data_IF_747583544215
#
_entry.id   IF_747583544215
#
_cell.length_a   1.000
_cell.length_b   1.000
_cell.length_c   1.000
_cell.angle_alpha   90.00
_cell.angle_beta   90.00
_cell.angle_gamma   90.00
#
_symmetry.space_group_name_H-M   'P 1'
#
loop_
_entity.id
_entity.type
_entity.pdbx_description
1 polymer ?
#
# COMPACT_ATOMS: atom_id res chain seq x y z
N UNK A 1 39.09 -8.99 -6.65
CA UNK A 1 38.49 -8.78 -8.04
C UNK A 1 37.24 -7.76 -6.99
N UNK A 2 37.35 -6.75 -7.67
CA UNK A 2 35.68 -6.16 -7.30
C UNK A 2 34.73 -6.63 -7.85
N UNK A 3 33.86 -7.10 -6.99
CA UNK A 3 32.35 -7.83 -6.80
C UNK A 3 31.43 -6.88 -7.54
N UNK A 4 31.22 -7.29 -9.00
CA UNK A 4 30.06 -6.42 -9.84
C UNK A 4 29.04 -6.58 -8.95
N UNK A 5 28.70 -5.65 -8.60
CA UNK A 5 27.31 -4.92 -8.60
C UNK A 5 26.58 -4.99 -9.12
N UNK A 6 25.19 -6.15 -9.50
CA UNK A 6 24.28 -6.18 -10.69
C UNK A 6 22.94 -4.86 -10.13
N UNK A 7 22.55 -4.23 -11.11
CA UNK A 7 21.80 -3.17 -11.49
C UNK A 7 20.11 -3.85 -11.30
N UNK A 8 19.50 -3.64 -10.44
CA UNK A 8 17.72 -4.10 -10.70
C UNK A 8 17.01 -3.86 -11.80
N UNK A 9 17.38 -3.80 -12.93
CA UNK A 9 16.75 -3.49 -13.98
C UNK A 9 15.19 -4.08 -13.48
N UNK A 10 14.05 -3.48 -14.03
CA UNK A 10 13.32 -3.78 -13.48
C UNK A 10 12.37 -4.84 -12.85
N UNK A 11 13.24 -4.21 -11.59
CA UNK A 11 13.22 -5.49 -10.58
C UNK A 11 12.08 -4.13 -9.57
N UNK A 12 10.58 -4.40 -9.08
CA UNK A 12 10.16 -3.77 -8.41
C UNK A 12 9.84 -4.20 -6.87
N UNK A 13 10.23 -5.09 -6.45
CA UNK A 13 10.51 -6.09 -5.08
C UNK A 13 11.74 -5.77 -4.14
N UNK A 14 11.63 -4.92 -3.24
CA UNK A 14 12.69 -4.49 -2.58
C UNK A 14 13.49 -6.28 -1.37
N UNK A 15 12.38 -6.97 -1.23
CA UNK A 15 13.61 -8.04 -0.75
C UNK A 15 14.38 -8.35 -1.54
N UNK A 16 13.58 -9.02 -2.70
CA UNK A 16 14.48 -9.56 -3.71
C UNK A 16 15.86 -8.83 -4.66
N UNK A 17 15.86 -7.33 -4.27
CA UNK A 17 16.59 -6.53 -4.62
C UNK A 17 18.06 -7.02 -3.13
N UNK A 18 17.88 -7.16 -2.37
CA UNK A 18 18.11 -6.95 -0.87
C UNK A 18 18.73 -8.64 -0.97
N UNK A 19 18.00 -9.99 -0.94
CA UNK A 19 18.60 -11.08 -1.15
C UNK A 19 19.41 -11.02 -2.00
N UNK A 20 19.23 -11.04 -3.40
CA UNK A 20 20.04 -11.49 -4.74
C UNK A 20 21.29 -10.17 -4.21
N UNK A 21 21.50 -9.37 -3.65
CA UNK A 21 22.67 -8.51 -3.59
C UNK A 21 22.40 -7.73 -4.59
N UNK A 22 21.46 -7.00 -5.53
CA UNK A 22 21.41 -6.06 -6.26
C UNK A 22 22.05 -4.99 -5.83
N UNK A 23 22.30 -3.56 -6.71
CA UNK A 23 22.64 -2.29 -6.37
C UNK A 23 21.11 -2.00 -5.89
N UNK A 24 21.15 -1.09 -4.74
CA UNK A 24 20.21 -0.46 -3.87
C UNK A 24 20.27 0.88 -4.03
N UNK A 25 19.74 1.76 -4.23
CA UNK A 25 19.86 3.44 -3.70
C UNK A 25 19.39 3.36 -2.78
N UNK A 26 19.62 3.74 -1.41
CA UNK A 26 19.27 3.88 -0.60
C UNK A 26 17.63 4.74 0.06
N UNK A 27 16.81 4.38 0.11
CA UNK A 27 15.46 5.23 0.17
C UNK A 27 14.98 5.00 1.37
N UNK A 28 15.58 4.18 2.47
CA UNK A 28 14.88 4.22 3.74
C UNK A 28 14.94 4.88 4.76
N UNK A 29 15.52 6.24 4.63
CA UNK A 29 14.88 7.39 5.13
C UNK A 29 13.53 7.62 4.77
N UNK A 30 12.81 7.60 3.19
CA UNK A 30 11.47 7.79 4.14
C UNK A 30 10.68 7.40 5.11
N UNK A 31 10.93 6.20 5.43
CA UNK A 31 10.40 5.33 6.94
C UNK A 31 10.62 6.40 7.85
N UNK A 32 11.91 7.08 8.03
CA UNK A 32 12.17 8.19 9.32
C UNK A 32 11.32 9.19 9.14
N UNK A 33 10.93 9.95 7.90
CA UNK A 33 10.67 11.09 7.46
C UNK A 33 8.78 11.08 7.60
N UNK A 34 8.50 9.59 7.21
CA UNK A 34 7.40 9.07 7.75
C UNK A 34 6.64 9.20 8.89
N UNK A 35 6.99 8.57 9.57
CA UNK A 35 6.92 8.34 10.77
C UNK A 35 7.30 9.37 11.72
N UNK A 36 8.21 10.62 11.54
CA UNK A 36 8.49 11.47 11.93
C UNK A 36 7.40 13.05 11.43
N UNK A 37 7.10 13.19 10.33
CA UNK A 37 5.90 13.79 9.68
C UNK A 37 4.35 13.40 10.12
N UNK A 38 4.02 12.42 10.58
CA UNK A 38 3.26 12.31 10.97
C UNK A 38 1.80 12.62 9.85
N UNK A 39 1.01 11.53 9.19
CA UNK A 39 0.15 11.60 8.30
C UNK A 39 -1.03 10.49 8.75
N UNK A 40 -2.10 10.93 9.09
CA UNK A 40 -3.10 9.35 9.08
C UNK A 40 -3.15 8.60 7.77
N UNK A 41 -3.33 9.41 6.87
CA UNK A 41 -3.37 9.15 5.23
C UNK A 41 -1.94 9.95 4.54
N UNK A 42 -1.72 9.27 3.60
CA UNK A 42 -0.12 10.25 2.84
C UNK A 42 -0.31 9.73 1.58
N UNK A 43 -0.61 10.35 0.82
CA UNK A 43 -0.89 10.41 -0.62
C UNK A 43 0.54 11.17 -1.60
N UNK A 44 1.48 10.08 -2.35
CA UNK A 44 2.65 10.51 -2.92
C UNK A 44 2.36 10.41 -4.60
N UNK A 45 2.06 12.11 -4.76
CA UNK A 45 2.55 11.72 -6.45
C UNK A 45 3.30 12.11 -6.82
N UNK A 46 4.49 11.30 -8.04
CA UNK A 46 5.54 10.67 -8.39
C UNK A 46 5.19 10.64 -9.84
N UNK A 47 6.12 10.90 -11.05
CA UNK A 47 5.61 10.54 -11.94
C UNK A 47 6.36 9.09 -12.31
N UNK A 48 5.58 8.33 -13.80
CA UNK A 48 6.06 6.99 -14.25
C UNK A 48 7.78 7.01 -13.45
N UNK A 49 8.50 6.07 -13.14
CA UNK A 49 9.87 5.71 -13.04
C UNK A 49 10.75 6.16 -11.82
N UNK A 50 9.82 6.70 -10.66
CA UNK A 50 10.68 7.44 -9.92
C UNK A 50 10.59 6.16 -8.46
N UNK A 51 9.97 4.90 -8.72
CA UNK A 51 10.55 3.95 -7.53
C UNK A 51 9.73 3.93 -6.64
N UNK A 52 7.94 3.94 -7.03
CA UNK A 52 6.68 4.24 -5.93
C UNK A 52 7.13 3.08 -5.87
N UNK A 53 6.46 1.84 -6.53
CA UNK A 53 6.73 0.57 -6.36
C UNK A 53 7.19 0.18 -5.37
N UNK A 54 8.87 0.14 -6.19
CA UNK A 54 9.61 -0.03 -4.90
C UNK A 54 10.16 0.30 -3.76
N UNK A 55 9.54 1.53 -3.66
CA UNK A 55 9.47 2.34 -2.41
C UNK A 55 7.77 1.59 -1.57
N UNK A 56 6.92 1.52 -1.90
CA UNK A 56 5.84 0.45 -1.23
C UNK A 56 6.25 -0.80 -0.45
N UNK A 57 7.17 -1.69 -1.84
CA UNK A 57 7.15 -2.69 -1.20
C UNK A 57 8.54 -2.34 0.19
N UNK A 58 9.26 -1.85 -0.05
CA UNK A 58 10.07 -1.56 1.39
C UNK A 58 9.64 -1.18 2.39
N UNK A 59 8.77 0.00 2.40
CA UNK A 59 7.66 -0.30 3.24
C UNK A 59 6.92 -1.27 3.89
N UNK A 60 6.29 -1.93 2.98
CA UNK A 60 5.53 -3.41 3.34
C UNK A 60 6.35 -4.25 4.34
N UNK A 61 8.11 -4.47 3.86
CA UNK A 61 9.39 -5.55 3.92
C UNK A 61 9.46 -4.35 5.75
N UNK A 62 9.15 -3.40 5.97
CA UNK A 62 9.73 -2.55 7.10
C UNK A 62 8.70 -3.25 8.30
N UNK A 63 7.21 -2.65 8.04
CA UNK A 63 6.21 -2.94 8.93
C UNK A 63 5.49 -4.18 9.01
N UNK A 64 5.73 -5.36 8.32
CA UNK A 64 5.07 -6.10 7.93
C UNK A 64 5.60 -7.42 9.15
N UNK A 65 4.57 -8.16 9.98
CA UNK A 65 4.78 -8.94 11.01
C UNK A 65 5.36 -9.94 10.53
N UNK A 66 6.41 -10.40 10.77
CA UNK A 66 7.09 -12.08 9.89
C UNK A 66 8.23 -11.53 9.38
N UNK A 67 8.51 -9.92 8.70
CA UNK A 67 9.58 -9.98 7.66
C UNK A 67 10.69 -10.33 8.31
N UNK A 68 11.76 -10.73 7.24
CA UNK A 68 13.18 -11.08 7.62
C UNK A 68 13.66 -9.78 8.24
N UNK A 69 13.91 -9.22 9.19
CA UNK A 69 14.42 -7.29 9.61
C UNK A 69 16.32 -7.44 8.80
N UNK A 70 17.08 -8.46 8.65
CA UNK A 70 18.10 -8.58 7.87
C UNK A 70 18.41 -8.00 6.88
N UNK A 71 17.08 -7.69 5.91
CA UNK A 71 16.79 -7.14 4.62
C UNK A 71 17.41 -5.26 4.76
N UNK A 72 17.21 -4.95 6.51
CA UNK A 72 17.45 -3.70 6.16
C UNK A 72 18.89 -3.22 7.01
N UNK A 73 20.10 -4.52 7.26
CA UNK A 73 21.24 -4.35 7.59
C UNK A 73 22.06 -3.44 6.93
N UNK A 74 22.69 -2.41 7.28
CA UNK A 74 23.61 -1.86 6.57
C UNK A 74 22.99 -0.42 5.85
N UNK A 75 21.46 -0.51 6.12
CA UNK A 75 20.53 1.11 5.52
C UNK A 75 20.22 1.84 6.02
N UNK A 76 20.51 3.00 5.81
CA UNK A 76 20.17 4.32 6.72
C UNK A 76 19.23 4.04 7.85
N UNK A 77 17.93 3.44 7.71
CA UNK A 77 17.25 3.34 9.20
C UNK A 77 17.32 2.80 10.08
N UNK A 78 18.33 1.58 9.43
CA UNK A 78 18.84 0.31 10.69
C UNK A 78 19.65 1.19 11.87
N UNK A 79 20.35 2.36 11.52
CA UNK A 79 20.93 3.63 12.29
C UNK A 79 20.23 4.04 13.97
N UNK A 80 18.69 4.15 13.06
CA UNK A 80 17.78 4.65 13.94
C UNK A 80 17.33 3.52 14.74
N UNK A 81 17.81 2.82 15.79
CA UNK A 81 17.27 2.01 16.42
C UNK A 81 16.00 1.69 17.49
N UNK A 82 16.02 3.47 17.91
CA UNK A 82 14.29 3.69 18.28
C UNK A 82 13.17 3.18 17.42
N UNK A 83 13.42 4.01 16.33
CA UNK A 83 12.25 3.27 15.50
C UNK A 83 12.33 2.04 14.92
N UNK A 84 13.54 2.06 14.49
CA UNK A 84 13.24 0.15 14.74
C UNK A 84 12.60 -0.73 16.05
N UNK A 85 13.17 -0.49 16.69
CA UNK A 85 12.33 -1.30 18.04
C UNK A 85 11.12 -0.92 18.11
N UNK A 86 10.03 -0.10 17.63
CA UNK A 86 9.03 0.24 17.83
C UNK A 86 8.17 -0.04 16.41
N UNK A 87 9.07 -0.23 15.36
CA UNK A 87 7.84 -0.40 14.21
C UNK A 87 8.07 -1.43 13.16
N UNK A 88 9.41 -1.79 13.41
CA UNK A 88 9.83 -2.66 12.23
C UNK A 88 9.71 -4.04 12.37
N UNK A 89 8.68 -4.66 12.03
CA UNK A 89 8.06 -6.09 11.65
C UNK A 89 6.89 -6.39 13.03
N UNK A 90 6.17 -4.99 13.38
CA UNK A 90 5.03 -5.31 14.29
C UNK A 90 3.70 -4.53 13.85
N UNK A 91 3.50 -4.63 12.72
CA UNK A 91 2.21 -4.07 12.24
C UNK A 91 1.72 -4.78 11.25
N UNK A 92 0.29 -5.45 11.29
CA UNK A 92 -0.23 -6.22 10.21
C UNK A 92 -0.33 -5.34 8.60
N UNK A 93 0.10 -5.48 7.53
CA UNK A 93 0.35 -4.97 6.47
C UNK A 93 -0.85 -5.14 5.36
N UNK A 94 -1.33 -4.40 4.62
CA UNK A 94 -2.66 -4.41 4.39
C UNK A 94 -1.94 -4.08 2.79
N UNK A 95 -1.58 -4.45 1.36
CA UNK A 95 -0.75 -4.03 0.46
C UNK A 95 -1.62 -4.26 -1.10
N UNK A 96 -1.64 -3.39 -1.22
CA UNK A 96 -2.61 -3.70 -2.98
C UNK A 96 -1.91 -2.89 -3.85
N UNK A 97 -1.88 -3.59 -5.01
CA UNK A 97 -1.54 -2.21 -6.44
C UNK A 97 -2.82 -2.56 -7.19
N UNK A 98 -3.09 -1.06 -7.83
CA UNK A 98 -4.24 -1.02 -8.42
C UNK A 98 -4.11 -1.34 -10.03
N UNK A 99 -2.48 -1.21 -10.34
CA UNK A 99 -1.95 -1.20 -11.69
C UNK A 99 -2.84 -2.54 -12.54
N UNK A 100 -3.33 -3.36 -12.24
CA UNK A 100 -3.73 -4.37 -12.69
C UNK A 100 -5.12 -3.96 -13.17
N UNK A 101 -5.94 -2.57 -12.61
CA UNK A 101 -7.32 -2.58 -12.63
C UNK A 101 -6.90 -1.72 -14.01
N UNK A 102 -6.89 -2.35 -15.45
CA UNK A 102 -7.15 -2.16 -16.42
C UNK A 102 -7.95 -2.41 -17.45
N UNK A 103 -9.27 -2.37 -17.64
CA UNK A 103 -10.62 -2.64 -18.42
C UNK A 103 -11.23 -1.66 -19.06
N UNK A 104 -11.66 -2.30 -20.05
CA UNK A 104 -12.65 -1.73 -21.25
C UNK A 104 -13.49 -1.50 -20.75
N UNK A 105 -14.31 -2.01 -19.70
CA UNK A 105 -15.92 -1.77 -18.98
C UNK A 105 -15.46 -1.58 -17.66
N UNK A 106 -16.45 -1.31 -17.08
CA UNK A 106 -17.00 -0.96 -15.74
C UNK A 106 -17.18 -2.34 -14.64
N UNK A 107 -17.77 -3.07 -15.68
CA UNK A 107 -18.00 -4.78 -14.71
C UNK A 107 -16.38 -5.60 -15.03
N UNK A 108 -15.79 -5.18 -16.00
CA UNK A 108 -14.45 -5.72 -15.82
C UNK A 108 -13.51 -5.25 -14.77
N UNK A 109 -13.42 -4.17 -14.76
CA UNK A 109 -12.79 -3.24 -13.81
C UNK A 109 -13.04 -3.52 -12.55
N UNK A 110 -14.21 -3.73 -11.95
CA UNK A 110 -15.07 -4.52 -10.91
C UNK A 110 -14.44 -5.34 -10.61
N UNK A 111 -14.98 -6.24 -11.53
CA UNK A 111 -14.20 -7.94 -11.63
C UNK A 111 -12.87 -8.06 -11.33
N UNK A 112 -12.13 -7.50 -11.67
CA UNK A 112 -10.54 -6.78 -11.07
C UNK A 112 -10.08 -6.42 -10.32
N UNK A 113 -10.96 -5.65 -9.60
CA UNK A 113 -10.70 -4.93 -8.45
C UNK A 113 -10.79 -5.94 -7.50
N UNK A 114 -11.87 -6.35 -7.24
CA UNK A 114 -12.54 -8.05 -6.21
C UNK A 114 -11.25 -8.49 -6.42
N UNK A 115 -11.12 -9.25 -7.50
CA UNK A 115 -9.54 -10.55 -7.50
C UNK A 115 -8.33 -10.30 -6.92
N UNK A 116 -8.09 -8.36 -6.94
CA UNK A 116 -6.75 -7.93 -5.88
C UNK A 116 -7.47 -7.86 -4.31
N UNK A 117 -8.11 -7.59 -4.32
CA UNK A 117 -9.12 -7.69 -2.57
C UNK A 117 -8.91 -9.10 -2.61
N UNK A 118 -10.16 -9.77 -2.79
CA UNK A 118 -9.78 -11.39 -3.00
C UNK A 118 -7.93 -12.18 -2.63
N UNK A 119 -6.99 -11.68 -3.46
CA UNK A 119 -5.94 -12.33 -3.29
C UNK A 119 -5.14 -11.61 -2.42
N UNK A 120 -5.23 -9.87 -1.94
CA UNK A 120 -4.73 -9.70 -0.71
C UNK A 120 -4.96 -10.75 0.78
N UNK A 121 -6.48 -10.46 0.27
CA UNK A 121 -7.02 -11.46 1.98
C UNK A 121 -6.56 -12.43 1.74
N UNK A 122 -6.19 -13.35 0.62
CA UNK A 122 -5.80 -15.02 0.78
C UNK A 122 -4.01 -14.57 1.58
N UNK A 123 -3.76 -13.95 1.34
CA UNK A 123 -1.92 -13.42 1.79
C UNK A 123 -2.54 -13.25 4.10
N UNK A 124 -3.61 -13.13 4.03
CA UNK A 124 -3.76 -12.94 5.59
C UNK A 124 -4.39 -14.57 6.08
N UNK A 125 -4.38 -15.98 5.29
CA UNK A 125 -5.40 -16.72 5.43
C UNK A 125 -4.96 -17.09 7.33
N UNK A 126 -3.87 -16.85 7.78
CA UNK A 126 -3.22 -17.19 9.10
C UNK A 126 -4.22 -16.93 10.12
N UNK A 127 -5.09 -15.89 9.91
CA UNK A 127 -6.35 -15.22 10.80
C UNK A 127 -7.23 -16.50 10.86
N UNK A 128 -7.24 -17.30 9.96
CA UNK A 128 -8.08 -18.19 10.38
C UNK A 128 -7.99 -19.76 11.14
N UNK A 129 -6.35 -19.27 11.63
CA UNK A 129 -6.26 -20.11 12.51
C UNK A 129 -6.18 -19.78 14.34
N UNK A 130 -6.47 -20.75 14.68
CA UNK A 130 -6.56 -20.47 16.38
C UNK A 130 -7.89 -19.78 16.64
N UNK A 131 -7.69 -19.50 17.93
CA UNK A 131 -9.55 -18.89 18.59
C UNK A 131 -9.20 -17.63 18.80
N UNK A 132 -8.90 -16.51 17.91
CA UNK A 132 -8.84 -15.27 18.20
C UNK A 132 -10.12 -14.61 17.68
N UNK A 133 -10.81 -15.14 16.64
CA UNK A 133 -11.58 -14.88 15.73
C UNK A 133 -12.68 -16.18 15.69
N UNK A 134 -13.94 -15.46 16.23
CA UNK A 134 -15.08 -16.14 16.55
C UNK A 134 -15.60 -16.40 15.19
N UNK A 135 -17.13 -17.10 14.98
CA UNK A 135 -17.48 -17.56 13.79
C UNK A 135 -18.33 -16.82 12.70
N UNK A 136 -18.60 -15.54 13.01
CA UNK A 136 -18.90 -14.52 12.66
C UNK A 136 -17.86 -13.75 11.67
N UNK A 137 -16.69 -13.52 12.88
CA UNK A 137 -15.60 -13.35 12.07
C UNK A 137 -14.64 -13.67 10.59
N UNK A 138 -14.89 -15.39 10.91
CA UNK A 138 -14.57 -16.51 9.74
C UNK A 138 -15.52 -16.51 8.79
N UNK A 139 -16.72 -16.06 9.17
CA UNK A 139 -17.92 -16.23 7.98
C UNK A 139 -17.71 -14.66 7.10
N UNK A 140 -17.03 -13.53 7.70
CA UNK A 140 -16.73 -12.28 7.05
C UNK A 140 -15.39 -12.44 6.40
N UNK A 141 -14.34 -13.06 6.92
CA UNK A 141 -13.70 -13.40 6.07
C UNK A 141 -13.61 -13.92 5.00
N UNK A 142 -14.23 -15.06 5.07
CA UNK A 142 -14.74 -16.01 4.10
C UNK A 142 -15.18 -15.69 2.96
N UNK A 143 -16.27 -14.48 3.17
CA UNK A 143 -16.47 -13.83 2.06
C UNK A 143 -15.64 -12.90 1.28
N UNK A 144 -15.04 -12.77 1.72
CA UNK A 144 -13.58 -11.51 1.15
C UNK A 144 -12.79 -12.81 0.36
N UNK A 145 -12.75 -13.89 0.63
CA UNK A 145 -11.70 -14.96 -0.17
C UNK A 145 -12.65 -15.96 -1.04
N UNK A 146 -13.65 -16.18 -1.16
CA UNK A 146 -14.43 -16.96 -2.16
C UNK A 146 -14.82 -16.09 -3.36
N UNK A 147 -14.95 -14.89 -3.33
CA UNK A 147 -14.76 -14.53 -4.43
C UNK A 147 -16.18 -13.99 -5.08
N UNK A 148 -17.00 -14.38 -4.22
CA UNK A 148 -18.27 -14.09 -4.61
C UNK A 148 -18.86 -12.94 -4.09
N UNK A 149 -18.20 -11.37 -4.22
CA UNK A 149 -18.22 -10.51 -3.79
C UNK A 149 -19.60 -9.57 -4.27
N UNK A 150 -20.53 -8.84 -3.38
CA UNK A 150 -21.31 -8.34 -4.26
C UNK A 150 -20.86 -6.98 -3.93
N UNK A 151 -21.18 -5.63 -4.65
CA UNK A 151 -20.47 -4.04 -4.41
C UNK A 151 -20.63 -3.77 -2.91
N UNK A 152 -21.70 -4.29 -2.32
CA UNK A 152 -21.39 -3.87 -1.18
C UNK A 152 -20.60 -4.55 -0.05
N UNK A 153 -20.29 -5.59 -0.19
CA UNK A 153 -19.18 -6.51 0.49
C UNK A 153 -17.82 -5.85 -0.31
N UNK A 154 -17.87 -6.18 -1.98
CA UNK A 154 -16.68 -4.91 -1.91
C UNK A 154 -16.22 -3.54 -1.85
N UNK A 155 -16.94 -2.90 -1.40
CA UNK A 155 -17.00 -1.04 -0.95
C UNK A 155 -15.88 -1.79 0.57
N UNK A 156 -16.61 -2.34 1.17
CA UNK A 156 -16.12 -2.79 2.92
C UNK A 156 -15.40 -3.42 3.09
N UNK A 157 -14.75 -3.86 1.95
CA UNK A 157 -13.71 -5.57 2.15
C UNK A 157 -12.60 -5.17 2.68
N UNK A 158 -12.17 -4.00 2.51
CA UNK A 158 -10.98 -3.52 3.20
C UNK A 158 -10.64 -2.96 4.54
N UNK A 159 -11.99 -2.46 4.65
CA UNK A 159 -12.34 -1.91 6.62
C UNK A 159 -12.52 -3.40 6.66
N UNK A 160 -13.65 -4.04 6.69
CA UNK A 160 -13.64 -5.39 7.18
C UNK A 160 -12.35 -6.21 7.39
N UNK A 161 -11.11 -6.63 6.01
CA UNK A 161 -10.06 -6.81 6.71
C UNK A 161 -8.96 -6.37 7.69
N UNK A 162 -9.24 -5.06 7.58
CA UNK A 162 -8.46 -4.25 8.81
C UNK A 162 -9.04 -4.70 10.17
N UNK A 163 -10.34 -4.59 10.55
CA UNK A 163 -10.87 -5.08 11.42
C UNK A 163 -10.75 -6.36 11.75
N UNK A 164 -10.62 -7.29 11.26
CA UNK A 164 -10.45 -8.78 11.26
C UNK A 164 -8.78 -9.14 11.78
N UNK A 165 -8.00 -8.30 10.76
CA UNK A 165 -6.42 -8.47 11.70
C UNK A 165 -6.36 -7.57 12.68
N UNK A 166 -7.20 -6.65 12.84
CA UNK A 166 -6.75 -5.84 14.38
C UNK A 166 -6.86 -7.10 15.17
N UNK A 167 -8.00 -7.30 14.98
CA UNK A 167 -8.66 -8.44 16.03
C UNK A 167 -7.82 -9.72 16.05
N UNK A 168 -7.20 -9.72 15.75
CA UNK A 168 -6.31 -11.04 15.56
C UNK A 168 -4.61 -10.91 16.22
N UNK A 169 -4.41 -10.03 15.59
CA UNK A 169 -2.93 -9.44 16.00
C UNK A 169 -2.87 -8.57 17.13
N UNK A 170 -4.30 -7.93 17.54
CA UNK A 170 -3.99 -7.03 18.66
C UNK A 170 -3.16 -5.89 18.11
N UNK A 171 -2.92 -5.56 17.08
CA UNK A 171 -2.36 -3.78 16.38
C UNK A 171 -2.80 -3.73 15.18
N UNK A 172 -3.13 -2.49 15.47
CA UNK A 172 -3.87 -1.67 14.19
C UNK A 172 -3.12 -1.94 12.62
N UNK A 173 -3.05 -1.54 11.98
CA UNK A 173 -3.80 -1.98 10.62
C UNK A 173 -2.70 -1.11 9.53
N UNK A 174 -1.56 -1.25 8.97
CA UNK A 174 -1.08 -0.33 8.10
C UNK A 174 -1.61 -0.84 6.54
N UNK A 175 -2.11 0.19 5.69
CA UNK A 175 -2.41 0.50 4.63
C UNK A 175 -1.73 0.85 3.68
N UNK A 176 -1.30 0.10 2.69
CA UNK A 176 -0.62 0.45 1.58
C UNK A 176 -1.09 0.24 0.62
N UNK A 177 -1.06 1.64 -0.93
CA UNK A 177 -1.94 1.50 -1.60
C UNK A 177 -0.95 2.30 -3.40
N UNK A 178 -0.73 1.03 -4.26
CA UNK A 178 -0.03 1.60 -5.49
C UNK A 178 -0.67 2.04 -6.43
N UNK A 179 -0.59 2.84 -7.12
CA UNK A 179 -1.05 3.05 -8.37
C UNK A 179 -2.87 3.60 -8.60
N UNK A 180 -3.43 4.32 -7.06
CA UNK A 180 -4.35 4.09 -6.76
C UNK A 180 -4.96 5.08 -8.02
N UNK A 181 -4.22 5.61 -9.06
CA UNK A 181 -5.20 6.62 -10.54
C UNK A 181 -4.96 6.00 -11.49
N UNK A 182 -4.53 4.58 -11.76
CA UNK A 182 -4.79 3.55 -12.92
C UNK A 182 -6.24 3.52 -13.11
N UNK A 183 -7.04 3.20 -12.36
CA UNK A 183 -8.20 2.41 -12.60
C UNK A 183 -9.18 3.82 -13.09
N UNK A 184 -9.03 4.90 -12.69
CA UNK A 184 -9.60 5.93 -13.01
C UNK A 184 -8.92 6.38 -14.66
N UNK A 185 -7.78 6.56 -14.33
CA UNK A 185 -7.03 6.94 -15.94
C UNK A 185 -7.99 6.04 -16.94
N UNK A 186 -8.12 4.75 -16.12
CA UNK A 186 -9.19 3.65 -17.76
C UNK A 186 -10.28 4.02 -18.11
N UNK A 187 -10.61 4.37 -17.01
CA UNK A 187 -12.05 4.56 -17.05
C UNK A 187 -12.54 5.68 -17.85
N UNK A 188 -10.92 6.91 -17.47
CA UNK A 188 -11.78 7.69 -18.05
C UNK A 188 -11.82 7.99 -20.05
N UNK A 189 -10.60 6.83 -20.15
CA UNK A 189 -9.91 6.28 -21.51
C UNK A 189 -11.65 5.89 -22.28
N UNK A 190 -12.44 4.79 -21.28
CA UNK A 190 -13.29 3.85 -21.94
C UNK A 190 -14.94 4.35 -21.74
N UNK A 191 -15.08 4.99 -21.08
CA UNK A 191 -16.19 5.97 -20.73
C UNK A 191 -17.14 5.92 -19.97
N UNK A 192 -16.73 4.82 -18.66
CA UNK A 192 -17.10 4.81 -17.72
C UNK A 192 -16.33 5.26 -16.02
N UNK A 193 -16.03 6.91 -16.80
CA UNK A 193 -15.50 6.89 -15.29
C UNK A 193 -16.13 7.89 -13.73
N UNK A 194 -17.28 7.95 -14.24
CA UNK A 194 -18.34 8.61 -12.59
C UNK A 194 -18.85 7.20 -11.88
N UNK A 195 -18.78 5.84 -12.67
CA UNK A 195 -18.83 4.90 -11.96
C UNK A 195 -17.71 4.41 -11.43
N UNK A 196 -16.83 4.61 -11.98
CA UNK A 196 -15.27 4.21 -11.05
C UNK A 196 -14.92 4.82 -10.06
N UNK A 197 -15.11 6.24 -10.28
CA UNK A 197 -14.90 7.35 -9.16
C UNK A 197 -15.93 7.24 -8.19
N UNK A 198 -17.23 6.48 -8.14
CA UNK A 198 -18.19 6.09 -7.25
C UNK A 198 -17.57 5.03 -6.23
N UNK A 199 -17.01 3.96 -7.16
CA UNK A 199 -16.76 2.75 -6.56
C UNK A 199 -15.18 2.91 -5.40
N UNK A 200 -13.88 3.28 -6.21
CA UNK A 200 -12.69 3.82 -5.94
C UNK A 200 -13.06 4.72 -4.41
N UNK A 201 -14.13 5.93 -4.37
CA UNK A 201 -14.70 6.79 -3.75
C UNK A 201 -14.78 5.94 -2.39
N UNK A 202 -16.05 5.10 -2.11
CA UNK A 202 -16.23 4.43 -1.35
C UNK A 202 -15.78 3.32 -0.37
N UNK A 203 -14.75 2.50 -1.66
CA UNK A 203 -14.03 1.64 -0.91
C UNK A 203 -12.73 3.31 0.05
N UNK A 204 -12.28 3.61 -0.61
CA UNK A 204 -11.31 4.65 -0.15
C UNK A 204 -11.77 5.29 1.20
N UNK A 205 -12.93 5.77 1.26
CA UNK A 205 -13.62 6.55 2.31
C UNK A 205 -13.99 4.91 3.56
N UNK A 206 -14.45 3.97 3.14
CA UNK A 206 -13.55 3.08 4.22
C UNK A 206 -13.12 2.90 4.36
N UNK A 207 -11.93 2.61 4.26
CA UNK A 207 -10.58 1.80 4.45
C UNK A 207 -9.72 3.26 5.26
N UNK A 208 -9.99 3.96 4.88
CA UNK A 208 -9.23 5.51 5.25
C UNK A 208 -9.40 6.54 5.83
N UNK A 209 -11.17 6.89 6.20
CA UNK A 209 -11.73 7.57 7.23
C UNK A 209 -12.46 6.75 8.05
N UNK A 210 -12.90 7.56 9.05
CA UNK A 210 -13.58 6.34 10.35
C UNK A 210 -13.22 4.98 10.53
N UNK A 211 -12.25 4.58 9.91
CA UNK A 211 -11.11 3.28 10.13
C UNK A 211 -10.59 3.54 11.88
N UNK A 212 -11.06 2.72 12.60
CA UNK A 212 -10.66 2.74 14.02
C UNK A 212 -9.70 1.62 14.31
N UNK A 213 -9.42 0.90 13.15
CA UNK A 213 -8.43 -0.20 12.78
C UNK A 213 -7.51 0.42 12.31
N UNK A 214 -7.00 1.52 11.65
CA UNK A 214 -6.14 2.02 10.93
C UNK A 214 -5.35 2.22 11.50
N UNK A 215 -3.81 1.99 11.42
CA UNK A 215 -2.82 2.69 11.98
C UNK A 215 -2.03 4.26 10.64
N UNK A 216 -2.16 4.22 10.28
CA UNK A 216 -2.18 5.20 9.42
C UNK A 216 -1.91 4.41 7.39
N UNK A 217 -1.96 4.95 6.26
CA UNK A 217 -2.33 4.81 4.88
C UNK A 217 -0.44 5.33 4.25
N UNK A 218 -0.78 4.37 3.00
CA UNK A 218 -0.14 5.59 1.89
C UNK A 218 -0.33 4.73 0.93
N UNK A 219 -0.95 6.03 0.23
CA UNK A 219 -0.77 6.10 -1.41
C UNK A 219 0.17 6.26 -2.18
N UNK A 220 0.17 6.17 -3.32
CA UNK A 220 1.28 6.33 -4.46
C UNK A 220 0.06 6.16 -6.04
N UNK A 221 0.64 7.33 -6.55
CA UNK A 221 0.21 7.60 -8.12
C UNK A 221 1.13 8.43 -8.66
N UNK A 222 0.60 8.48 -10.32
CA UNK A 222 1.38 9.72 -11.27
C UNK A 222 0.22 10.98 -11.37
N UNK A 223 -1.17 11.36 -10.91
CA UNK A 223 -1.60 12.01 -11.27
C UNK A 223 -1.99 12.33 -9.48
N UNK A 224 -2.53 13.81 -9.64
CA UNK A 224 -3.20 14.31 -8.79
C UNK A 224 -4.22 13.90 -9.57
N UNK A 225 -5.38 13.37 -9.10
CA UNK A 225 -6.75 13.11 -9.82
C UNK A 225 -6.85 14.51 -8.63
N UNK A 226 -7.74 14.73 -9.53
CA UNK A 226 -8.78 16.14 -8.80
C UNK A 226 -9.12 15.93 -7.45
N UNK A 227 -8.69 16.37 -6.22
CA UNK A 227 -9.08 16.21 -5.03
C UNK A 227 -10.73 16.22 -5.02
N UNK A 228 -11.37 16.64 -6.27
CA UNK A 228 -12.69 17.07 -6.44
C UNK A 228 -13.91 15.70 -6.23
N UNK A 229 -12.98 14.73 -7.01
CA UNK A 229 -13.82 13.52 -7.35
C UNK A 229 -13.64 12.32 -6.35
N UNK A 230 -12.43 12.25 -6.08
CA UNK A 230 -12.28 10.64 -4.85
C UNK A 230 -12.10 11.31 -3.52
N UNK A 231 -11.30 12.04 -3.00
CA UNK A 231 -11.04 12.16 -2.17
C UNK A 231 -11.45 13.95 -1.24
N UNK A 232 -12.94 13.87 -1.63
CA UNK A 232 -13.69 15.02 -1.33
C UNK A 232 -13.96 15.10 0.14
N UNK A 233 -14.09 14.28 0.33
CA UNK A 233 -14.64 13.42 1.79
C UNK A 233 -13.99 13.48 2.88
N UNK A 234 -12.27 13.08 2.11
CA UNK A 234 -11.39 13.00 3.70
C UNK A 234 -10.45 14.14 3.70
N UNK A 235 -10.62 14.27 5.33
CA UNK A 235 -10.13 16.16 5.53
C UNK A 235 -8.88 15.53 6.26
N UNK A 236 -8.22 14.16 6.56
CA UNK A 236 -7.32 13.22 7.03
C UNK A 236 -5.79 13.20 6.07
N UNK A 237 -5.44 13.58 4.62
CA UNK A 237 -5.04 13.38 4.17
C UNK A 237 -3.68 14.38 3.76
N UNK A 238 -2.63 14.18 3.68
CA UNK A 238 -1.29 14.40 3.67
C UNK A 238 -0.84 14.38 2.41
N UNK A 239 -0.65 15.55 1.72
CA UNK A 239 -0.56 15.10 -0.05
C UNK A 239 0.92 15.98 -0.10
N UNK A 240 1.78 14.92 -0.54
CA UNK A 240 3.09 15.24 -1.24
C UNK A 240 3.64 15.10 -2.21
N UNK A 241 3.70 16.38 -3.28
CA UNK A 241 3.97 16.45 -4.83
C UNK A 241 5.14 16.14 -5.21
N UNK A 242 5.79 16.51 -6.53
CA UNK A 242 6.46 16.67 -6.82
C UNK A 242 7.67 17.84 -6.22
N UNK A 243 6.36 19.07 -5.95
CA UNK A 243 6.85 20.42 -5.77
C UNK A 243 7.68 20.29 -4.45
N UNK A 244 7.25 19.63 -3.31
CA UNK A 244 7.04 19.83 -1.74
C UNK A 244 8.92 19.32 -2.05
N UNK A 245 9.44 19.94 -1.03
CA UNK A 245 10.67 19.70 -0.53
C UNK A 245 10.42 18.85 0.49
N UNK A 246 9.61 18.63 1.17
CA UNK A 246 9.52 17.08 1.81
C UNK A 246 9.48 15.86 0.76
N UNK A 247 10.10 14.92 1.58
CA UNK A 247 10.12 13.60 0.65
C UNK A 247 10.78 13.89 -0.84
N UNK A 248 11.70 14.73 -1.48
CA UNK A 248 12.41 14.86 -2.72
C UNK A 248 13.57 14.08 -3.20
N UNK A 249 14.51 13.74 -1.99
CA UNK A 249 15.03 12.41 -1.88
C UNK A 249 15.09 11.16 -1.93
N UNK A 250 13.53 11.02 -1.51
CA UNK A 250 12.82 9.56 -1.41
C UNK A 250 12.39 8.93 -2.56
N UNK A 251 11.94 9.79 -3.25
CA UNK A 251 11.59 9.25 -4.90
C UNK A 251 12.48 9.67 -6.20
N UNK A 252 12.98 8.85 -7.07
CA UNK A 252 13.46 8.97 -8.04
C UNK A 252 15.02 8.90 -7.67
N UNK A 253 15.46 9.56 -8.92
CA UNK A 253 17.15 9.53 -8.49
C UNK A 253 17.46 11.11 -8.54
N UNK A 254 18.18 11.37 -7.63
CA UNK A 254 18.86 13.21 -7.74
C UNK A 254 20.35 13.01 -8.10
N UNK A 255 20.85 14.11 -8.33
CA UNK A 255 22.03 14.34 -9.06
C UNK A 255 23.45 14.18 -7.65
N UNK A 256 22.83 13.54 -6.70
CA UNK A 256 23.95 13.38 -5.43
C UNK A 256 23.37 11.92 -5.55
N UNK A 257 22.92 10.96 -6.31
CA UNK A 257 23.03 9.48 -6.24
C UNK A 257 23.76 8.86 -6.97
N UNK A 258 24.02 9.72 -8.41
CA UNK A 258 24.66 9.56 -9.44
C UNK A 258 26.29 9.94 -9.25
#
# INVERSE_FOLDING_TARGET
>A
MAEFIKLPVGIENFEKIRRDGFYYVDKTGLIEQLLNNWGEVNLFTRPRRFGKTLNMSMLKCFFEIGTDQSLFEGLYISKNKALCDAYMGKYPVISISLKGVNADSYENARSLLKRIVMEEAKMHRIIMSGNRLDDIDKAEYMSLVTGDMGEDTLVYSMKTLTALLEKYYEKKVIVLIDEYDVPLAKANENGYYDQMVLLVRNLFENVLKTNSSLKFAVLTGCLRVAKESIFTGLNNFKTNSILDEEYDETFGLSLIHI
#
